data_IF_042290094596
#
_entry.id   IF_042290094596
#
_cell.length_a   1.000
_cell.length_b   1.000
_cell.length_c   1.000
_cell.angle_alpha   90.00
_cell.angle_beta   90.00
_cell.angle_gamma   90.00
#
_symmetry.space_group_name_H-M   'P 1'
#
loop_
_entity.id
_entity.type
_entity.pdbx_description
1 polymer ?
#
# COMPACT_ATOMS: atom_id res chain seq x y z
N UNK A 1 2.25 16.21 0.55
CA UNK A 1 1.31 15.42 -0.04
C UNK A 1 1.35 13.96 0.38
N UNK A 2 1.52 12.92 1.07
CA UNK A 2 2.12 12.00 1.88
C UNK A 2 0.83 10.73 1.25
N UNK A 3 1.36 9.45 0.64
CA UNK A 3 0.37 8.53 -0.10
C UNK A 3 0.82 7.62 0.80
N UNK A 4 0.04 6.64 1.15
CA UNK A 4 -0.07 5.71 2.13
C UNK A 4 -0.73 3.99 0.70
N UNK A 5 0.26 3.34 0.32
CA UNK A 5 -0.06 2.59 -0.72
C UNK A 5 -0.35 1.15 -0.12
N UNK A 6 -1.26 0.93 -0.15
CA UNK A 6 -1.26 -0.92 0.10
C UNK A 6 -1.33 -2.31 -0.80
N UNK A 7 -0.85 -3.07 -0.73
CA UNK A 7 -1.14 -4.43 -1.98
C UNK A 7 -0.92 -5.80 -1.45
N UNK A 8 -1.71 -6.70 -1.09
CA UNK A 8 -1.79 -7.94 -0.97
C UNK A 8 -0.78 -8.69 -1.81
N UNK A 9 0.34 -9.46 -0.91
CA UNK A 9 1.19 -9.87 -1.96
C UNK A 9 1.21 -11.22 -1.77
N UNK A 10 -0.16 -12.10 -2.09
CA UNK A 10 -0.80 -12.88 -3.22
C UNK A 10 -1.54 -12.50 -4.24
N UNK A 11 -1.44 -10.60 -4.68
CA UNK A 11 -2.27 -10.20 -5.75
C UNK A 11 -1.03 -10.31 -6.73
N UNK A 12 -0.45 -11.39 -6.98
CA UNK A 12 0.75 -11.17 -8.35
C UNK A 12 0.20 -12.13 -9.42
N UNK A 13 -1.07 -12.30 -9.53
CA UNK A 13 -1.99 -12.74 -10.68
C UNK A 13 -2.60 -11.82 -11.57
N UNK A 14 -2.17 -11.69 -12.95
CA UNK A 14 -3.63 -10.44 -13.33
C UNK A 14 -2.58 -9.82 -14.25
N UNK A 15 -2.83 -9.35 -15.76
CA UNK A 15 -2.31 -8.26 -16.00
C UNK A 15 -1.08 -7.75 -15.72
N UNK A 16 0.06 -7.52 -16.57
CA UNK A 16 1.19 -6.45 -15.62
C UNK A 16 1.96 -6.91 -14.39
N UNK A 17 1.69 -8.74 -13.83
CA UNK A 17 2.33 -9.06 -12.92
C UNK A 17 1.63 -8.89 -11.57
N UNK A 18 0.08 -8.64 -11.62
CA UNK A 18 -0.78 -8.19 -10.92
C UNK A 18 -0.67 -7.22 -10.20
N UNK A 19 -1.84 -6.80 -9.28
CA UNK A 19 -1.80 -5.63 -8.39
C UNK A 19 -0.91 -5.20 -7.11
N UNK A 20 0.08 -6.09 -7.04
CA UNK A 20 1.33 -6.05 -6.20
C UNK A 20 2.46 -5.33 -6.93
N UNK A 21 2.45 -6.18 -8.14
CA UNK A 21 3.77 -5.34 -9.02
C UNK A 21 3.02 -4.14 -9.57
N UNK A 22 2.09 -3.94 -9.70
CA UNK A 22 1.90 -2.69 -10.33
C UNK A 22 1.67 -1.69 -9.24
N UNK A 23 1.61 -1.79 -8.19
CA UNK A 23 1.31 -0.97 -6.94
C UNK A 23 2.84 -0.68 -6.87
N UNK A 24 3.36 -1.26 -6.74
CA UNK A 24 5.29 -1.42 -6.26
C UNK A 24 5.76 -0.07 -7.65
N UNK A 25 5.34 -0.61 -8.81
CA UNK A 25 6.01 0.42 -9.83
C UNK A 25 5.24 2.24 -9.74
N UNK A 26 4.04 1.68 -9.03
CA UNK A 26 3.17 3.05 -8.91
C UNK A 26 3.61 3.56 -7.72
N UNK A 27 4.49 2.95 -6.97
CA UNK A 27 5.14 3.30 -5.76
C UNK A 27 6.61 4.12 -6.27
N UNK A 28 6.89 3.80 -7.50
CA UNK A 28 8.75 4.34 -7.49
C UNK A 28 8.38 5.77 -8.22
N UNK A 29 6.83 5.42 -9.02
CA UNK A 29 6.68 6.82 -10.00
C UNK A 29 5.98 8.16 -9.64
N UNK A 30 5.68 7.71 -8.38
CA UNK A 30 4.89 8.75 -6.65
C UNK A 30 6.35 9.21 -6.42
N UNK A 31 7.60 8.40 -6.01
CA UNK A 31 8.87 8.82 -5.35
C UNK A 31 9.59 9.80 -5.80
N UNK A 32 9.92 9.51 -7.28
CA UNK A 32 10.41 10.10 -8.65
C UNK A 32 10.02 11.69 -8.83
N UNK A 33 8.27 11.48 -8.49
CA UNK A 33 7.91 12.56 -8.30
C UNK A 33 7.92 13.54 -7.57
N UNK A 34 8.81 13.13 -6.64
CA UNK A 34 9.22 13.47 -5.27
C UNK A 34 7.88 13.63 -4.25
N UNK A 35 6.80 12.95 -4.32
CA UNK A 35 5.89 12.84 -3.53
C UNK A 35 6.80 11.45 -2.03
N UNK A 36 6.39 12.18 -0.98
CA UNK A 36 6.62 11.23 0.04
C UNK A 36 5.90 9.81 0.43
N UNK A 37 5.87 8.52 0.26
CA UNK A 37 5.17 7.24 -0.01
C UNK A 37 5.84 6.44 0.85
N UNK A 38 4.32 5.66 1.66
CA UNK A 38 4.89 4.50 2.66
C UNK A 38 4.16 3.51 1.76
N UNK A 39 4.69 2.37 1.64
CA UNK A 39 4.17 1.10 0.86
C UNK A 39 4.29 0.12 1.92
N UNK A 40 2.81 -0.38 2.07
CA UNK A 40 2.50 -1.51 2.86
C UNK A 40 2.28 -3.08 2.71
N UNK A 41 2.89 -4.10 2.36
CA UNK A 41 2.68 -5.20 1.87
C UNK A 41 2.49 -6.20 2.79
N UNK A 42 0.79 -6.36 2.46
CA UNK A 42 -0.07 -7.46 3.31
C UNK A 42 0.26 -8.75 3.34
N UNK A 43 0.20 -9.54 4.27
CA UNK A 43 0.40 -11.07 3.70
C UNK A 43 -1.14 -11.68 3.93
N UNK A 44 -2.09 -10.43 2.75
CA UNK A 44 -3.15 -11.65 2.26
C UNK A 44 -3.24 -11.14 0.54
N UNK A 45 -4.28 -11.79 -0.21
CA UNK A 45 -4.62 -11.38 -0.78
C UNK A 45 -5.67 -10.07 -1.21
N UNK A 46 -7.22 -10.90 -2.16
CA UNK A 46 -8.02 -9.87 -1.94
C UNK A 46 -9.14 -10.00 -1.25
N UNK A 47 -8.58 -10.05 0.13
CA UNK A 47 -9.41 -9.94 0.79
C UNK A 47 -10.03 -8.58 1.62
N UNK A 48 -11.33 -8.33 1.84
CA UNK A 48 -12.08 -7.62 2.81
C UNK A 48 -11.94 -7.04 3.95
N UNK A 49 -11.23 -8.29 4.68
CA UNK A 49 -11.02 -8.29 6.58
C UNK A 49 -9.30 -7.86 6.34
N UNK A 50 -8.66 -7.92 5.17
CA UNK A 50 -7.25 -7.58 5.31
C UNK A 50 -7.06 -6.05 4.76
N UNK A 51 -7.96 -5.41 3.84
CA UNK A 51 -8.38 -4.35 3.97
C UNK A 51 -9.15 -3.25 4.42
N UNK A 52 -9.94 -3.93 6.28
CA UNK A 52 -10.19 -3.16 6.50
C UNK A 52 -9.17 -2.57 7.68
N UNK A 53 -8.19 -3.64 8.01
CA UNK A 53 -7.58 -3.55 8.64
C UNK A 53 -6.14 -2.40 8.22
N UNK A 54 -5.72 -2.78 7.10
CA UNK A 54 -4.90 -2.02 6.20
C UNK A 54 -5.30 -0.49 6.49
N UNK A 55 -6.75 -0.24 6.18
CA UNK A 55 -7.67 1.38 6.40
C UNK A 55 -7.34 1.96 7.62
N UNK A 56 -7.54 1.26 8.76
CA UNK A 56 -7.62 1.58 10.18
C UNK A 56 -6.04 2.01 10.13
N UNK A 57 -4.95 1.10 9.73
CA UNK A 57 -3.49 1.55 10.29
C UNK A 57 -2.91 2.73 9.20
N UNK A 58 -3.41 2.59 7.95
CA UNK A 58 -3.29 4.22 6.98
C UNK A 58 -3.52 5.16 7.89
N UNK A 59 -4.73 5.23 8.63
CA UNK A 59 -5.55 6.13 9.05
C UNK A 59 -5.03 6.92 10.30
N UNK A 60 -4.25 5.57 11.21
CA UNK A 60 -3.58 5.80 12.37
C UNK A 60 -2.08 6.16 11.88
N UNK A 61 -1.39 5.94 10.78
CA UNK A 61 0.11 6.86 10.48
C UNK A 61 -0.62 8.00 9.75
N UNK A 62 -1.37 8.40 9.14
CA UNK A 62 -1.61 9.94 8.88
C UNK A 62 -2.23 10.88 9.87
N UNK A 63 -2.86 10.12 11.21
CA UNK A 63 -3.03 10.70 12.10
C UNK A 63 -1.95 11.35 13.41
N UNK A 64 -0.38 10.38 12.57
CA UNK A 64 0.23 10.56 13.48
C UNK A 64 -0.18 10.04 14.86
N UNK A 65 -0.69 8.48 15.14
CA UNK A 65 -0.52 7.97 16.21
C UNK A 65 0.04 7.49 16.49
N UNK A 66 1.19 6.61 15.66
CA UNK A 66 2.13 6.17 15.98
C UNK A 66 2.92 7.02 17.26
N UNK A 67 3.35 6.73 17.92
CA UNK A 67 4.30 7.42 19.34
C UNK A 67 5.06 6.48 18.93
N UNK A 68 6.26 7.34 18.93
CA UNK A 68 8.00 6.92 18.58
C UNK A 68 8.19 5.98 19.50
#
# INVERSE_FOLDING_TARGET
MHFWLQAGKFETTGPGGGIYRTTQDFEQVLREKGYRVSFHPWSSGHDYAAWCEALIHGMRDFMGLRRQ
#
